data_IF_438521314135
#
_entry.id   IF_438521314135
#
_cell.length_a   1.000
_cell.length_b   1.000
_cell.length_c   1.000
_cell.angle_alpha   90.00
_cell.angle_beta   90.00
_cell.angle_gamma   90.00
#
_symmetry.space_group_name_H-M   'P 1'
#
loop_
_entity.id
_entity.type
_entity.pdbx_description
1 polymer ?
#
# COMPACT_ATOMS: atom_id res chain seq x y z
N UNK A 1 18.58 -1.81 27.04
CA UNK A 1 17.05 -1.84 26.48
C UNK A 1 16.20 -3.13 27.38
N UNK A 2 16.87 -4.41 26.80
CA UNK A 2 16.38 -5.56 27.66
C UNK A 2 16.43 -4.92 29.27
N UNK A 3 17.41 -5.13 30.08
CA UNK A 3 17.73 -4.59 31.76
C UNK A 3 16.75 -3.83 32.13
N UNK A 4 16.33 -2.88 31.10
CA UNK A 4 15.76 -1.38 32.03
C UNK A 4 14.16 -2.14 32.53
N UNK A 5 13.83 -2.89 31.08
CA UNK A 5 12.40 -3.38 31.10
C UNK A 5 12.23 -4.52 31.62
N UNK A 6 13.35 -5.24 32.06
CA UNK A 6 13.23 -6.39 33.26
C UNK A 6 13.23 -5.94 34.93
N UNK A 7 13.23 -5.16 35.09
CA UNK A 7 13.38 -4.44 36.50
C UNK A 7 11.93 -3.41 36.73
N UNK A 8 11.19 -3.24 35.92
CA UNK A 8 9.99 -2.03 35.57
C UNK A 8 8.71 -3.37 35.70
N UNK A 9 8.51 -4.51 35.07
CA UNK A 9 7.87 -5.67 35.03
C UNK A 9 7.34 -6.34 36.32
N UNK A 10 8.18 -6.58 37.04
CA UNK A 10 7.53 -7.04 38.81
C UNK A 10 6.74 -5.56 39.30
N UNK A 11 7.48 -4.81 38.91
CA UNK A 11 6.27 -2.96 39.45
C UNK A 11 5.22 -3.27 39.05
N UNK A 12 4.88 -3.22 37.46
CA UNK A 12 3.78 -3.15 36.75
C UNK A 12 2.89 -4.18 36.99
N UNK A 13 3.10 -5.22 37.67
CA UNK A 13 2.68 -6.71 38.01
C UNK A 13 2.07 -6.72 39.33
N UNK A 14 2.52 -6.08 39.96
CA UNK A 14 2.52 -5.95 41.49
C UNK A 14 1.12 -5.43 41.63
N UNK A 15 1.19 -3.64 41.55
CA UNK A 15 -0.04 -3.28 41.31
C UNK A 15 -1.16 -3.11 40.74
N UNK A 16 -1.85 -3.96 39.48
CA UNK A 16 -2.77 -4.51 38.83
C UNK A 16 -3.27 -5.88 39.88
N UNK A 17 -2.41 -6.29 40.67
CA UNK A 17 -3.17 -7.16 41.90
C UNK A 17 -3.68 -6.73 43.47
N UNK A 18 -3.68 -4.82 43.51
CA UNK A 18 -3.64 -4.18 44.50
C UNK A 18 -4.97 -2.86 43.91
N UNK A 19 -5.10 -2.96 42.61
CA UNK A 19 -6.42 -1.95 42.25
C UNK A 19 -7.97 -2.87 42.84
N UNK A 20 -8.24 -4.00 43.37
CA UNK A 20 -9.64 -4.25 43.95
C UNK A 20 -9.25 -3.70 45.33
N UNK A 21 -10.69 -3.07 45.89
CA UNK A 21 -10.70 -2.78 47.40
C UNK A 21 -9.59 -1.47 47.60
N UNK A 22 -10.56 -0.34 47.38
CA UNK A 22 -10.45 0.61 47.90
C UNK A 22 -9.94 1.90 47.54
N UNK A 23 -10.71 2.27 46.50
CA UNK A 23 -10.86 4.29 47.00
C UNK A 23 -12.30 4.68 45.76
N UNK A 24 -12.91 5.23 46.81
CA UNK A 24 -13.85 5.48 46.39
C UNK A 24 -13.44 7.59 46.76
N UNK A 25 -13.74 8.48 45.31
CA UNK A 25 -14.38 9.29 44.93
C UNK A 25 -12.87 10.29 45.16
N UNK A 26 -13.12 11.63 44.43
CA UNK A 26 -12.37 12.32 43.38
C UNK A 26 -11.45 12.19 42.48
N UNK A 27 -11.85 12.00 41.53
CA UNK A 27 -11.73 13.32 40.17
C UNK A 27 -10.35 13.87 40.26
N UNK A 28 -9.26 13.68 39.97
CA UNK A 28 -7.98 13.69 38.54
C UNK A 28 -7.25 12.51 38.75
N UNK A 29 -7.76 12.41 36.95
CA UNK A 29 -6.70 11.59 36.52
C UNK A 29 -4.90 11.25 37.11
N UNK A 30 -4.57 10.39 37.52
CA UNK A 30 -3.83 10.13 38.48
C UNK A 30 -1.88 10.39 38.01
N UNK A 31 -1.60 11.68 37.97
CA UNK A 31 -0.04 11.58 37.30
C UNK A 31 0.67 10.91 36.77
N UNK A 32 0.64 9.15 37.27
CA UNK A 32 1.07 8.01 36.49
C UNK A 32 0.33 7.70 35.35
N UNK A 33 -0.79 8.10 35.16
CA UNK A 33 -1.33 7.38 34.10
C UNK A 33 -0.75 8.41 32.71
N UNK A 34 -0.78 9.43 32.98
CA UNK A 34 -0.25 10.56 32.23
C UNK A 34 1.65 10.11 31.39
N UNK A 35 2.07 9.70 32.73
CA UNK A 35 3.33 9.28 32.30
C UNK A 35 3.43 7.91 31.43
N UNK A 36 2.66 6.82 31.69
CA UNK A 36 2.39 5.45 31.49
C UNK A 36 2.01 5.77 29.80
N UNK A 37 1.26 6.83 29.79
CA UNK A 37 0.63 6.79 28.45
C UNK A 37 1.63 7.36 27.49
N UNK A 38 2.86 8.27 27.63
CA UNK A 38 3.63 9.07 27.54
C UNK A 38 4.98 8.26 27.32
N UNK A 39 5.45 7.48 28.11
CA UNK A 39 6.38 5.95 27.78
C UNK A 39 5.64 4.96 26.65
N UNK A 40 4.24 4.34 27.00
CA UNK A 40 4.02 3.83 26.19
C UNK A 40 4.11 3.92 24.84
N UNK A 41 3.55 5.20 24.95
CA UNK A 41 3.77 6.27 23.13
C UNK A 41 4.90 6.16 21.84
N UNK A 42 6.14 5.98 23.06
CA UNK A 42 7.00 6.11 22.73
C UNK A 42 7.82 5.04 22.34
N UNK A 43 6.98 4.07 22.49
CA UNK A 43 7.96 2.60 22.55
C UNK A 43 7.03 1.60 21.18
N UNK A 44 8.23 1.06 20.44
CA UNK A 44 7.51 0.46 19.25
C UNK A 44 6.21 -0.63 19.53
N UNK A 45 4.59 -0.60 18.87
CA UNK A 45 4.02 -1.49 18.72
C UNK A 45 4.34 -3.18 19.26
N UNK A 46 5.42 -3.60 18.79
CA UNK A 46 5.88 -4.81 19.24
C UNK A 46 6.32 -5.37 20.47
N UNK A 47 6.81 -4.09 21.46
CA UNK A 47 7.32 -4.03 22.71
C UNK A 47 5.56 -3.96 23.30
N UNK A 48 4.60 -3.01 23.03
CA UNK A 48 3.74 -3.19 23.48
C UNK A 48 2.94 -4.32 23.71
N UNK A 49 2.62 -5.13 22.64
CA UNK A 49 2.14 -6.16 22.70
C UNK A 49 2.74 -7.42 23.21
N UNK A 50 4.12 -7.32 23.73
CA UNK A 50 4.80 -8.35 24.56
C UNK A 50 4.42 -7.99 25.91
N UNK A 51 3.61 -6.53 25.73
CA UNK A 51 3.77 -6.10 27.76
C UNK A 51 2.62 -5.86 28.37
N UNK A 52 1.25 -5.75 27.25
CA UNK A 52 0.43 -5.20 27.82
C UNK A 52 -0.58 -6.08 26.39
N UNK A 53 -1.93 -6.31 27.16
CA UNK A 53 -3.10 -6.37 26.36
C UNK A 53 -3.30 -5.24 25.91
N UNK A 54 -3.08 -4.26 24.33
CA UNK A 54 -3.96 -3.07 24.08
C UNK A 54 -5.15 -2.43 23.84
N UNK A 55 -5.54 -1.41 25.17
CA UNK A 55 -6.56 -0.92 25.04
C UNK A 55 -7.25 0.01 23.11
N UNK A 56 -8.39 0.25 23.45
CA UNK A 56 -8.85 0.96 22.09
C UNK A 56 -7.80 2.18 22.16
N UNK A 57 -7.92 2.82 23.04
CA UNK A 57 -6.78 4.07 22.98
C UNK A 57 -5.78 4.21 22.93
N UNK A 58 -4.58 2.97 23.82
CA UNK A 58 -3.49 2.76 23.39
C UNK A 58 -3.26 2.52 21.80
N UNK A 59 -4.15 1.41 21.20
CA UNK A 59 -4.24 1.43 20.06
C UNK A 59 -4.47 2.84 18.71
N UNK A 60 -5.16 3.74 19.50
CA UNK A 60 -5.07 4.56 18.43
C UNK A 60 -4.47 6.13 18.40
N UNK A 61 -4.24 5.83 19.93
CA UNK A 61 -2.63 6.91 20.17
C UNK A 61 -1.24 6.42 19.32
N UNK A 62 -1.38 5.03 19.23
CA UNK A 62 0.32 4.35 18.51
C UNK A 62 0.36 4.36 17.36
N UNK A 63 -1.36 4.80 16.43
CA UNK A 63 -1.62 4.55 15.14
C UNK A 63 -1.29 6.20 14.57
N UNK A 64 -1.90 7.03 15.11
CA UNK A 64 -1.07 8.75 15.27
C UNK A 64 -0.18 9.20 15.09
N UNK A 65 1.16 8.74 16.05
CA UNK A 65 2.12 8.73 16.87
C UNK A 65 3.27 7.76 15.82
N UNK A 66 2.64 6.83 15.31
CA UNK A 66 3.86 5.46 14.48
C UNK A 66 4.34 6.36 13.27
N UNK A 67 5.44 6.28 12.98
CA UNK A 67 6.21 6.68 11.54
C UNK A 67 5.92 6.03 10.82
N UNK A 68 5.91 6.06 9.45
CA UNK A 68 5.81 5.21 8.65
C UNK A 68 6.88 4.13 8.54
N UNK A 69 7.25 3.30 8.22
CA UNK A 69 8.16 2.61 7.65
C UNK A 69 7.72 2.01 6.13
N UNK A 70 9.12 1.64 5.28
CA UNK A 70 8.91 1.28 4.43
C UNK A 70 8.63 -0.46 3.92
N UNK A 71 7.59 -1.01 3.74
CA UNK A 71 7.53 -2.39 3.40
C UNK A 71 7.38 -2.94 1.91
N UNK A 72 8.04 -3.44 1.80
CA UNK A 72 8.35 -4.41 0.52
C UNK A 72 8.37 -5.92 0.23
N UNK A 73 7.76 -6.57 -0.21
CA UNK A 73 8.03 -7.74 -0.51
C UNK A 73 9.06 -8.87 -1.16
N UNK A 74 10.13 -9.78 -0.94
CA UNK A 74 10.49 -10.58 -1.88
C UNK A 74 9.83 -11.92 -1.70
N UNK A 75 10.19 -12.62 -2.93
CA UNK A 75 9.44 -13.45 -3.67
C UNK A 75 10.47 -14.71 -3.69
N UNK A 76 10.44 -15.66 -3.33
CA UNK A 76 11.54 -17.07 -3.38
C UNK A 76 10.27 -17.69 -4.06
N UNK A 77 10.67 -18.58 -4.93
CA UNK A 77 9.57 -19.81 -5.92
C UNK A 77 10.97 -20.67 -6.06
N UNK A 78 10.22 -21.80 -5.26
CA UNK A 78 10.81 -23.33 -5.21
C UNK A 78 9.87 -23.95 -6.12
N UNK A 79 10.98 -25.08 -6.51
CA UNK A 79 10.22 -25.91 -7.57
C UNK A 79 10.26 -27.45 -6.64
N UNK A 80 8.45 -27.56 -6.64
CA UNK A 80 8.29 -28.76 -5.51
C UNK A 80 8.34 -29.95 -6.38
N UNK A 81 7.70 -30.00 -7.50
CA UNK A 81 7.67 -31.24 -8.79
C UNK A 81 7.91 -30.49 -10.01
N UNK A 82 7.30 -31.12 -11.34
CA UNK A 82 7.79 -30.30 -12.77
C UNK A 82 6.35 -29.40 -12.79
N UNK A 83 5.38 -29.83 -12.27
CA UNK A 83 4.50 -28.31 -12.35
C UNK A 83 4.09 -27.80 -11.25
N UNK A 84 4.44 -28.10 -9.65
CA UNK A 84 4.04 -27.72 -8.53
C UNK A 84 5.61 -26.58 -7.97
N UNK A 85 4.88 -25.24 -7.76
CA UNK A 85 5.82 -23.76 -7.21
C UNK A 85 5.42 -24.16 -5.50
N UNK A 86 6.13 -24.22 -4.89
CA UNK A 86 5.98 -23.60 -3.74
C UNK A 86 6.49 -21.87 -3.67
N UNK A 87 5.95 -21.01 -3.37
CA UNK A 87 6.20 -19.62 -3.02
C UNK A 87 6.29 -19.06 -1.55
N UNK A 88 7.94 -18.66 -1.08
CA UNK A 88 7.79 -18.21 0.04
C UNK A 88 7.75 -16.28 0.00
N UNK A 89 6.71 -15.84 0.61
CA UNK A 89 6.39 -14.48 0.75
C UNK A 89 6.98 -13.43 1.19
N UNK A 90 8.12 -12.90 1.64
CA UNK A 90 8.63 -12.52 2.50
C UNK A 90 8.79 -11.13 2.53
N UNK A 91 8.07 -10.85 4.03
CA UNK A 91 8.10 -8.28 3.53
C UNK A 91 9.24 -8.23 4.57
N UNK A 92 10.00 -6.94 3.77
CA UNK A 92 10.80 -6.35 4.28
C UNK A 92 10.56 -5.33 4.84
N UNK A 93 10.83 -4.61 5.99
CA UNK A 93 10.39 -3.11 6.81
C UNK A 93 11.75 -3.17 7.37
N UNK A 94 11.88 -1.76 6.78
CA UNK A 94 12.68 -0.50 7.10
C UNK A 94 12.85 -0.24 8.83
N UNK A 95 13.80 -0.22 9.62
CA UNK A 95 13.81 0.10 11.01
C UNK A 95 13.24 1.52 11.00
N UNK A 96 12.02 2.03 12.03
CA UNK A 96 11.81 3.20 12.34
C UNK A 96 12.65 4.16 12.71
N UNK A 97 14.01 4.00 12.88
CA UNK A 97 15.22 5.03 13.79
C UNK A 97 16.32 5.34 12.71
N UNK A 98 16.11 4.16 11.69
CA UNK A 98 17.37 4.04 10.50
C UNK A 98 16.98 3.35 8.91
N UNK A 99 16.61 3.90 8.15
CA UNK A 99 16.41 3.30 6.86
C UNK A 99 17.13 2.40 6.33
N UNK A 100 18.86 2.48 6.51
CA UNK A 100 19.63 1.63 6.03
C UNK A 100 19.42 0.08 7.01
N UNK A 101 18.94 -0.25 8.35
CA UNK A 101 18.36 -1.33 8.64
C UNK A 101 17.25 -1.60 8.36
N UNK A 102 17.17 -3.21 7.73
CA UNK A 102 16.15 -3.79 6.90
C UNK A 102 16.18 -5.15 8.08
N UNK A 103 14.54 -5.31 8.96
CA UNK A 103 14.33 -6.22 9.28
C UNK A 103 13.44 -7.10 8.43
N UNK A 104 13.30 -8.11 8.51
CA UNK A 104 12.12 -8.97 7.60
C UNK A 104 11.59 -10.27 8.15
N UNK A 105 9.87 -9.89 8.17
CA UNK A 105 9.58 -11.05 8.42
C UNK A 105 8.98 -11.53 7.50
N UNK A 106 8.59 -13.08 7.26
CA UNK A 106 8.22 -13.65 6.41
C UNK A 106 6.33 -14.12 6.78
N UNK A 107 6.21 -14.59 5.86
CA UNK A 107 4.85 -15.15 5.40
C UNK A 107 5.24 -16.47 4.84
N UNK A 108 4.79 -17.78 5.22
CA UNK A 108 4.65 -18.57 4.39
C UNK A 108 3.32 -18.66 3.25
N UNK A 109 3.18 -18.72 2.27
CA UNK A 109 1.97 -18.55 1.53
C UNK A 109 2.51 -19.40 0.77
N UNK A 110 1.38 -20.62 0.87
CA UNK A 110 1.30 -22.20 -0.30
C UNK A 110 0.49 -21.57 -1.29
N UNK A 111 1.00 -21.19 -2.50
CA UNK A 111 0.56 -21.15 -3.62
C UNK A 111 0.65 -22.56 -4.53
N UNK A 112 -1.12 -22.92 -4.77
CA UNK A 112 -1.15 -24.49 -5.72
C UNK A 112 -1.59 -23.62 -7.43
N UNK A 113 -0.46 -23.96 -7.98
CA UNK A 113 -0.40 -23.14 -9.31
C UNK A 113 -1.27 -24.75 -9.95
N UNK A 114 -2.55 -24.11 -10.76
CA UNK A 114 -3.29 -25.01 -11.47
C UNK A 114 -2.32 -25.12 -12.59
N UNK A 115 -1.82 -25.85 -13.69
CA UNK A 115 -1.40 -25.72 -14.85
C UNK A 115 -1.58 -24.61 -16.18
N UNK A 116 -2.64 -23.73 -15.90
CA UNK A 116 -3.07 -22.46 -16.89
C UNK A 116 -2.78 -21.59 -16.74
N UNK A 117 -2.32 -20.90 -15.24
CA UNK A 117 -1.89 -19.45 -14.42
C UNK A 117 -0.42 -19.35 -14.77
N UNK A 118 0.28 -18.93 -15.91
CA UNK A 118 1.64 -18.42 -15.77
C UNK A 118 1.87 -16.77 -15.13
N UNK A 119 1.08 -16.58 -13.95
CA UNK A 119 0.63 -14.78 -13.81
C UNK A 119 0.06 -14.49 -11.92
N UNK A 120 -0.25 -15.44 -11.37
CA UNK A 120 -0.84 -15.18 -10.61
C UNK A 120 0.55 -15.19 -9.27
N UNK A 121 1.10 -13.78 -9.11
CA UNK A 121 2.41 -14.07 -8.04
C UNK A 121 1.94 -12.68 -7.17
N UNK A 122 1.68 -12.75 -6.07
CA UNK A 122 1.26 -11.81 -4.86
C UNK A 122 2.24 -11.14 -4.77
N UNK A 123 1.52 -9.47 -4.75
CA UNK A 123 2.23 -8.53 -4.43
C UNK A 123 1.21 -8.13 -3.32
N UNK A 124 2.08 -6.78 -2.42
CA UNK A 124 1.75 -5.79 -1.21
C UNK A 124 0.99 -5.04 -1.86
N UNK A 125 -0.09 -4.53 -1.82
CA UNK A 125 -0.16 -3.80 -2.61
C UNK A 125 -1.11 -2.20 -2.36
N UNK A 126 -1.22 -2.34 -1.02
CA UNK A 126 -1.61 -1.26 0.10
C UNK A 126 -1.93 -1.73 1.38
N UNK A 127 -1.23 -0.38 1.97
CA UNK A 127 -1.43 -1.22 2.96
C UNK A 127 -2.26 0.35 4.09
N UNK A 128 -2.92 0.02 5.23
CA UNK A 128 -3.79 1.01 5.44
C UNK A 128 -3.92 0.56 7.37
N UNK A 129 -3.99 1.25 7.76
CA UNK A 129 -3.48 0.99 9.66
C UNK A 129 -2.99 0.08 10.53
N UNK A 130 -1.75 -0.28 9.82
CA UNK A 130 -0.72 -1.03 10.51
C UNK A 130 -1.66 -2.89 9.34
N UNK A 131 -2.48 -2.95 8.31
CA UNK A 131 -2.71 -3.68 8.20
C UNK A 131 -1.94 -3.44 5.96
N UNK A 132 -1.67 -4.51 6.00
CA UNK A 132 -1.36 -4.72 4.69
C UNK A 132 -2.20 -5.46 3.61
N UNK A 133 -2.57 -5.34 2.45
CA UNK A 133 -3.54 -6.19 1.82
C UNK A 133 -2.64 -6.54 0.61
N UNK A 134 -2.38 -7.74 0.36
CA UNK A 134 -1.76 -8.28 -0.74
C UNK A 134 -2.56 -9.39 -1.57
N UNK A 135 -2.83 -8.89 -3.07
CA UNK A 135 -3.63 -9.73 -3.73
C UNK A 135 -2.65 -10.43 -5.01
N UNK A 136 -3.05 -11.40 -5.60
CA UNK A 136 -2.17 -11.99 -6.37
C UNK A 136 -2.85 -11.17 -7.87
N UNK A 137 -2.37 -11.44 -9.27
CA UNK A 137 -2.64 -10.37 -9.87
C UNK A 137 -4.15 -10.83 -10.38
N UNK A 138 -4.31 -10.27 -11.56
CA UNK A 138 -5.87 -9.84 -12.00
C UNK A 138 -7.01 -10.81 -12.22
N UNK A 139 -6.51 -11.86 -12.08
CA UNK A 139 -7.10 -12.92 -12.40
C UNK A 139 -7.65 -14.06 -11.17
N UNK A 140 -7.13 -13.83 -10.16
CA UNK A 140 -7.59 -14.40 -8.76
C UNK A 140 -7.69 -13.41 -7.47
N UNK A 141 -9.75 -13.72 -7.30
CA UNK A 141 -10.13 -12.55 -6.94
C UNK A 141 -9.65 -12.48 -5.31
N UNK A 142 -9.03 -13.48 -4.89
CA UNK A 142 -8.63 -13.81 -3.50
C UNK A 142 -7.24 -12.71 -2.71
N UNK A 143 -7.77 -12.15 -1.66
CA UNK A 143 -6.82 -11.22 -0.80
C UNK A 143 -6.22 -11.93 0.21
N UNK A 144 -5.55 -11.37 0.58
CA UNK A 144 -4.58 -11.44 1.75
C UNK A 144 -4.19 -10.14 2.94
N UNK A 145 -5.26 -10.03 4.42
CA UNK A 145 -4.78 -9.60 4.65
C UNK A 145 -3.97 -9.59 5.89
N UNK A 146 -2.69 -9.02 6.04
CA UNK A 146 -2.02 -9.20 7.17
C UNK A 146 -1.74 -8.29 7.96
N UNK A 147 -1.84 -8.02 9.35
CA UNK A 147 -0.82 -6.90 10.19
C UNK A 147 0.33 -7.91 10.98
N UNK A 148 1.49 -7.39 10.36
CA UNK A 148 2.58 -7.86 10.81
C UNK A 148 2.97 -7.71 12.34
N UNK A 149 2.57 -7.09 12.51
CA UNK A 149 2.94 -5.94 14.46
C UNK A 149 2.27 -7.40 15.29
N UNK A 150 0.90 -7.58 14.81
CA UNK A 150 -0.17 -8.73 15.54
C UNK A 150 -0.02 -10.09 15.57
N UNK A 151 0.75 -10.23 14.20
CA UNK A 151 0.48 -11.57 13.59
C UNK A 151 -0.83 -12.17 12.99
N UNK A 152 -1.79 -11.03 12.85
CA UNK A 152 -3.19 -11.56 12.58
C UNK A 152 -3.33 -12.03 10.65
N UNK A 153 -3.41 -12.89 10.43
CA UNK A 153 -3.63 -13.04 8.89
C UNK A 153 -5.33 -13.91 8.63
N UNK A 154 -5.64 -12.78 7.64
CA UNK A 154 -7.10 -13.29 6.91
C UNK A 154 -6.76 -13.67 5.60
N UNK A 155 -8.00 -14.58 5.07
CA UNK A 155 -7.62 -15.01 3.55
C UNK A 155 -9.25 -14.79 3.40
N UNK A 156 -9.22 -13.45 2.51
CA UNK A 156 -10.66 -13.39 2.26
C UNK A 156 -10.93 -14.13 0.37
N UNK A 157 -11.75 -15.13 0.48
CA UNK A 157 -12.05 -15.86 -0.77
C UNK A 157 -13.33 -14.58 -1.36
N UNK A 158 -13.33 -14.45 -2.70
CA UNK A 158 -14.75 -13.73 -3.40
C UNK A 158 -14.19 -14.74 -4.31
N UNK A 159 -16.01 -15.36 -4.40
CA UNK A 159 -16.33 -15.94 -5.69
C UNK A 159 -16.46 -15.24 -6.59
N UNK A 160 -15.98 -15.52 -8.15
CA UNK A 160 -15.66 -14.30 -8.86
C UNK A 160 -17.55 -14.27 -9.64
N UNK A 161 -18.19 -13.44 -10.07
CA UNK A 161 -19.96 -13.56 -10.18
C UNK A 161 -19.63 -14.06 -11.56
N UNK A 162 -18.99 -13.97 -12.24
CA UNK A 162 -19.07 -14.91 -13.43
C UNK A 162 -18.11 -15.59 -13.61
N UNK A 163 -17.39 -17.34 -13.90
CA UNK A 163 -16.58 -17.59 -14.48
C UNK A 163 -15.12 -17.10 -15.43
N UNK A 164 -16.27 -16.63 -16.54
CA UNK A 164 -15.77 -15.96 -17.25
C UNK A 164 -15.64 -13.95 -17.53
N UNK A 165 -15.70 -13.80 -16.11
CA UNK A 165 -15.45 -12.23 -16.10
C UNK A 165 -13.88 -11.73 -16.28
N UNK A 166 -13.05 -11.29 -17.53
CA UNK A 166 -11.85 -11.20 -17.27
C UNK A 166 -11.03 -10.65 -16.74
N UNK A 167 -11.95 -9.67 -15.77
CA UNK A 167 -11.04 -8.95 -14.76
C UNK A 167 -11.70 -8.56 -13.50
N UNK A 168 -10.92 -9.30 -12.38
CA UNK A 168 -12.17 -8.83 -11.25
C UNK A 168 -11.04 -8.28 -9.83
N UNK A 169 -10.90 -7.40 -9.70
CA UNK A 169 -9.37 -7.28 -9.12
C UNK A 169 -9.83 -6.05 -7.60
N UNK A 170 -9.13 -6.49 -6.32
CA UNK A 170 -9.52 -5.42 -5.83
C UNK A 170 -8.35 -3.88 -6.05
N UNK A 171 -9.47 -2.80 -6.04
CA UNK A 171 -8.33 -1.81 -6.42
C UNK A 171 -7.73 -0.79 -5.10
N UNK A 172 -8.59 -0.77 -4.41
CA UNK A 172 -8.37 -0.42 -2.90
C UNK A 172 -8.50 -0.69 -1.20
N UNK A 173 -8.41 -0.84 -0.12
CA UNK A 173 -8.58 -1.16 0.76
C UNK A 173 -8.40 0.20 1.63
N UNK A 174 -9.47 0.47 2.65
CA UNK A 174 -9.53 1.80 3.26
C UNK A 174 -10.72 1.39 4.31
N UNK A 175 -10.21 2.38 5.57
CA UNK A 175 -10.64 2.49 6.86
C UNK A 175 -12.36 3.41 6.86
N UNK A 176 -13.29 2.84 6.72
CA UNK A 176 -14.50 3.62 6.37
C UNK A 176 -14.74 4.64 7.83
N UNK A 177 -14.56 5.81 8.31
CA UNK A 177 -14.37 6.59 9.19
C UNK A 177 -15.55 6.87 9.82
N UNK A 178 -16.97 6.68 9.33
CA UNK A 178 -18.24 7.19 9.85
C UNK A 178 -19.26 6.00 10.47
N UNK A 179 -18.23 4.70 9.56
CA UNK A 179 -18.81 3.17 9.46
C UNK A 179 -18.30 2.88 11.13
N UNK A 180 -17.36 3.29 11.24
CA UNK A 180 -15.61 2.96 11.51
C UNK A 180 -15.35 1.27 11.95
N UNK A 181 -15.55 0.79 10.41
CA UNK A 181 -15.21 -0.55 9.76
C UNK A 181 -14.02 -0.41 8.17
N UNK A 182 -13.59 -1.34 7.84
CA UNK A 182 -12.70 -1.84 7.09
C UNK A 182 -13.41 -2.14 6.09
N UNK A 183 -13.38 -1.47 4.74
CA UNK A 183 -13.93 -1.65 3.33
C UNK A 183 -12.80 -2.10 1.94
N UNK A 184 -13.12 -3.21 1.43
CA UNK A 184 -11.87 -3.11 0.28
C UNK A 184 -13.27 -2.92 -0.98
N UNK A 185 -12.78 -2.50 -1.68
CA UNK A 185 -13.22 -1.80 -3.09
C UNK A 185 -12.64 -2.89 -4.18
N UNK A 186 -13.79 -3.44 -4.91
CA UNK A 186 -13.72 -4.13 -6.27
C UNK A 186 -13.52 -3.64 -7.02
N UNK A 187 -13.25 -3.67 -8.87
CA UNK A 187 -13.40 -3.14 -9.78
C UNK A 187 -13.64 -4.45 -11.01
N UNK A 188 -14.17 -4.78 -11.85
CA UNK A 188 -14.37 -5.73 -12.74
C UNK A 188 -15.43 -5.29 -14.21
N UNK A 189 -15.18 -5.91 -15.25
CA UNK A 189 -15.26 -6.03 -16.54
C UNK A 189 -16.77 -6.36 -16.30
N UNK A 190 -17.93 -5.72 -16.89
CA UNK A 190 -19.47 -6.53 -17.58
C UNK A 190 -19.78 -5.85 -18.54
N UNK A 191 -20.12 -6.84 -19.48
CA UNK A 191 -20.55 -6.07 -20.87
C UNK A 191 -19.99 -4.81 -21.85
N UNK A 192 -18.70 -4.57 -21.85
CA UNK A 192 -18.02 -4.04 -22.31
C UNK A 192 -18.01 -2.33 -21.36
N UNK A 193 -18.54 -2.55 -20.19
CA UNK A 193 -18.60 -1.81 -19.22
C UNK A 193 -17.70 -2.14 -17.61
N UNK A 194 -17.25 -0.99 -16.93
CA UNK A 194 -16.75 -1.56 -15.95
C UNK A 194 -17.99 -1.14 -14.60
N UNK A 195 -17.82 -1.85 -13.99
CA UNK A 195 -18.79 -2.07 -12.18
C UNK A 195 -17.80 -2.43 -11.04
N UNK A 196 -18.26 -1.82 -10.13
CA UNK A 196 -17.76 -1.94 -8.86
C UNK A 196 -18.66 -2.14 -7.94
N UNK A 197 -17.93 -3.16 -6.74
CA UNK A 197 -18.37 -3.51 -5.01
C UNK A 197 -17.96 -3.17 -4.22
N UNK A 198 -18.29 -3.13 -3.04
CA UNK A 198 -17.56 -2.86 -1.69
C UNK A 198 -17.81 -3.51 -0.92
N UNK A 199 -16.77 -4.41 -0.39
CA UNK A 199 -17.08 -5.11 0.84
C UNK A 199 -16.95 -4.67 1.94
N UNK A 200 -17.80 -4.70 2.85
CA UNK A 200 -17.35 -4.32 4.29
C UNK A 200 -16.99 -5.58 4.97
N UNK A 201 -15.94 -5.34 6.20
CA UNK A 201 -15.26 -6.47 6.85
C UNK A 201 -16.05 -6.92 7.98
N UNK A 202 -16.41 -5.70 8.41
CA UNK A 202 -17.15 -5.90 9.80
C UNK A 202 -18.53 -6.74 9.01
N UNK A 203 -19.06 -6.43 8.57
CA UNK A 203 -20.24 -7.38 8.07
C UNK A 203 -20.30 -8.48 6.71
N UNK A 204 -18.99 -8.37 6.57
CA UNK A 204 -18.74 -9.80 5.48
C UNK A 204 -19.82 -9.90 4.27
N UNK A 205 -20.38 -8.26 4.30
CA UNK A 205 -21.74 -8.13 2.73
C UNK A 205 -20.55 -7.36 1.68
N UNK A 206 -20.99 -8.08 0.29
CA UNK A 206 -20.06 -7.57 -0.89
C UNK A 206 -21.37 -6.90 -1.27
N UNK A 207 -21.32 -5.85 -1.75
CA UNK A 207 -22.53 -4.99 -2.01
C UNK A 207 -22.11 -4.35 -3.41
N UNK A 208 -23.19 -4.30 -4.46
CA UNK A 208 -22.67 -2.86 -5.67
C UNK A 208 -23.01 -2.06 -5.64
N UNK A 209 -22.06 -1.08 -6.07
CA UNK A 209 -22.21 0.36 -6.32
C UNK A 209 -23.35 0.71 -7.24
N UNK A 210 -24.24 1.20 -7.66
CA UNK A 210 -24.70 2.16 -8.40
C UNK A 210 -24.21 2.67 -9.64
N UNK A 211 -24.14 2.09 -10.87
CA UNK A 211 -23.51 2.90 -12.05
C UNK A 211 -22.10 2.27 -12.26
N UNK A 212 -21.87 2.92 -13.27
CA UNK A 212 -21.17 2.23 -14.33
C UNK A 212 -19.93 3.31 -13.45
N UNK A 213 -18.13 2.78 -13.97
CA UNK A 213 -16.93 3.12 -14.02
C UNK A 213 -16.52 4.01 -14.78
N UNK A 214 -16.88 4.85 -15.64
CA UNK A 214 -16.73 5.58 -17.02
C UNK A 214 -14.87 5.41 -17.15
N UNK A 215 -14.46 5.79 -15.99
CA UNK A 215 -12.98 6.09 -16.13
C UNK A 215 -11.99 4.49 -15.54
N UNK A 216 -11.82 3.39 -15.63
CA UNK A 216 -11.25 2.49 -14.55
C UNK A 216 -9.72 3.09 -14.32
N UNK A 217 -9.89 3.05 -12.82
CA UNK A 217 -8.34 3.05 -12.17
C UNK A 217 -7.39 2.12 -12.50
N UNK A 218 -5.99 2.43 -12.83
CA UNK A 218 -4.67 1.65 -12.73
C UNK A 218 -4.14 0.71 -11.30
N UNK A 219 -4.65 -0.36 -11.48
CA UNK A 219 -5.45 -1.53 -10.30
C UNK A 219 -3.84 -2.14 -9.91
N UNK A 220 -2.39 -1.76 -10.86
CA UNK A 220 -1.22 -2.16 -10.75
C UNK A 220 -0.42 -1.05 -9.75
N UNK A 221 -1.35 -0.07 -9.33
CA UNK A 221 -0.89 1.06 -8.63
C UNK A 221 -1.57 1.42 -7.73
N UNK A 222 -0.86 1.03 -6.35
CA UNK A 222 -1.61 1.52 -4.84
C UNK A 222 -2.79 2.91 -5.50
N UNK A 223 -3.42 2.77 -4.92
CA UNK A 223 -4.26 4.37 -4.83
C UNK A 223 -3.66 4.99 -3.32
N UNK A 224 -3.52 6.36 -3.48
CA UNK A 224 -3.42 7.49 -2.69
C UNK A 224 -4.35 7.59 -1.65
N UNK A 225 -4.33 7.16 -0.45
CA UNK A 225 -5.44 8.35 0.38
C UNK A 225 -5.27 9.33 0.59
N UNK A 226 -6.15 10.09 0.01
CA UNK A 226 -5.87 11.94 0.46
C UNK A 226 -7.73 12.18 0.70
N UNK A 227 -7.53 13.09 1.65
CA UNK A 227 -8.98 14.18 1.73
C UNK A 227 -10.47 13.23 2.07
N UNK A 228 -10.10 12.03 2.41
CA UNK A 228 -11.16 10.82 2.42
C UNK A 228 -11.59 10.63 1.36
N UNK A 229 -10.67 10.39 0.47
CA UNK A 229 -11.03 9.60 -1.08
C UNK A 229 -10.13 9.10 -1.58
N UNK A 230 -9.65 7.64 -2.27
CA UNK A 230 -8.81 6.94 -3.02
C UNK A 230 -8.59 7.43 -4.29
N UNK A 231 -6.92 8.07 -4.77
CA UNK A 231 -7.20 8.47 -5.64
C UNK A 231 -6.14 7.40 -6.31
N UNK A 232 -6.33 7.25 -7.90
CA UNK A 232 -5.53 6.30 -8.84
C UNK A 232 -5.09 7.26 -10.27
N UNK A 233 -3.77 6.58 -10.53
CA UNK A 233 -4.15 7.24 -12.38
C UNK A 233 -4.90 6.47 -13.16
N UNK A 234 -5.10 6.95 -14.14
CA UNK A 234 -6.59 5.84 -15.08
C UNK A 234 -5.71 5.04 -15.63
N UNK A 235 -6.33 3.77 -16.22
CA UNK A 235 -5.45 2.95 -16.82
C UNK A 235 -6.05 2.99 -18.52
N UNK A 236 -5.11 3.92 -19.01
CA UNK A 236 -4.84 4.17 -20.16
C UNK A 236 -5.46 2.86 -21.08
N UNK A 237 -5.08 1.91 -20.86
CA UNK A 237 -4.79 0.65 -21.74
C UNK A 237 -6.32 0.16 -21.61
N UNK A 238 -7.20 -0.01 -20.72
CA UNK A 238 -8.95 -0.50 -20.50
C UNK A 238 -9.39 0.21 -20.77
N UNK A 239 -9.25 1.51 -20.87
CA UNK A 239 -10.03 2.59 -21.36
C UNK A 239 -9.75 2.86 -22.83
N UNK A 240 -8.67 2.50 -23.53
CA UNK A 240 -9.16 2.90 -24.84
C UNK A 240 -9.59 1.64 -25.52
N UNK A 241 -9.32 0.33 -24.82
CA UNK A 241 -9.80 -1.44 -25.09
C UNK A 241 -11.42 -1.21 -25.04
N UNK A 242 -11.79 -0.41 -23.96
CA UNK A 242 -13.12 -0.27 -24.26
C UNK A 242 -13.88 1.33 -25.24
N UNK A 243 -13.78 1.72 -25.29
CA UNK A 243 -13.66 3.32 -25.67
C UNK A 243 -13.12 3.59 -27.53
N UNK A 244 -12.12 2.93 -27.92
CA UNK A 244 -11.44 3.33 -28.57
C UNK A 244 -10.58 4.09 -29.11
N UNK A 245 -10.21 5.07 -27.78
CA UNK A 245 -9.81 6.14 -27.84
C UNK A 245 -9.10 6.50 -26.96
N UNK A 246 -8.28 7.81 -26.49
CA UNK A 246 -7.54 7.80 -25.37
C UNK A 246 -8.13 8.53 -23.85
N UNK A 247 -7.82 8.64 -22.73
CA UNK A 247 -8.58 9.54 -22.01
C UNK A 247 -7.99 10.60 -22.16
N UNK A 248 -9.07 11.83 -22.35
CA UNK A 248 -8.31 13.11 -22.13
C UNK A 248 -7.94 13.53 -20.21
N UNK A 249 -6.85 14.16 -20.65
CA UNK A 249 -6.16 14.41 -19.77
C UNK A 249 -7.06 15.50 -18.06
N UNK A 250 -7.87 15.86 -19.02
CA UNK A 250 -8.99 16.16 -17.39
C UNK A 250 -9.78 15.28 -16.65
N UNK A 251 -9.39 13.93 -16.92
CA UNK A 251 -9.86 12.99 -16.48
C UNK A 251 -8.87 11.67 -15.64
N UNK A 252 -7.88 12.18 -16.08
CA UNK A 252 -6.41 11.34 -15.87
C UNK A 252 -6.18 11.06 -14.15
N UNK A 253 -6.98 11.38 -13.56
CA UNK A 253 -6.38 10.97 -12.16
C UNK A 253 -7.82 10.33 -11.77
N UNK A 254 -8.55 9.17 -10.94
CA UNK A 254 -9.78 8.84 -10.92
C UNK A 254 -9.77 8.66 -9.70
N UNK A 255 -10.76 9.52 -8.98
CA UNK A 255 -11.40 9.52 -7.44
C UNK A 255 -12.50 8.92 -6.88
N UNK A 256 -12.44 8.32 -6.11
CA UNK A 256 -13.35 7.53 -5.12
C UNK A 256 -13.67 8.45 -3.64
N UNK A 257 -14.68 9.17 -3.70
CA UNK A 257 -14.84 9.51 -2.32
C UNK A 257 -15.49 8.42 -1.66
N UNK A 258 -14.37 7.96 -0.30
CA UNK A 258 -14.99 7.01 0.82
C UNK A 258 -16.28 7.01 1.42
N UNK A 259 -16.79 8.10 1.44
CA UNK A 259 -17.83 8.25 2.43
C UNK A 259 -19.40 8.18 1.53
N UNK A 260 -19.41 8.74 0.41
CA UNK A 260 -20.41 9.03 -0.38
C UNK A 260 -20.28 7.81 -1.53
N UNK A 261 -19.28 7.11 -1.42
CA UNK A 261 -18.79 5.39 -2.33
C UNK A 261 -19.13 6.13 -4.06
N UNK A 262 -18.85 7.03 -4.53
CA UNK A 262 -18.67 7.99 -5.97
C UNK A 262 -17.64 8.52 -6.49
N UNK A 263 -17.41 7.67 -7.71
CA UNK A 263 -15.93 8.08 -8.68
C UNK A 263 -16.26 9.23 -9.54
N UNK A 264 -15.52 10.14 -9.11
CA UNK A 264 -15.28 10.95 -9.80
C UNK A 264 -13.85 11.27 -10.82
N UNK A 265 -13.29 12.20 -11.33
CA UNK A 265 -12.25 12.23 -12.07
C UNK A 265 -11.69 14.06 -11.73
N UNK A 266 -10.93 13.79 -11.98
CA UNK A 266 -9.46 15.54 -12.43
C UNK A 266 -8.76 15.30 -13.04
N UNK A 267 -8.00 16.51 -13.72
CA UNK A 267 -6.73 16.88 -14.44
C UNK A 267 -5.45 16.41 -13.58
N UNK A 268 -5.18 15.58 -14.37
CA UNK A 268 -2.89 15.70 -13.77
C UNK A 268 -2.50 17.27 -14.42
N UNK A 269 -1.52 17.44 -13.28
CA UNK A 269 -0.64 19.21 -14.20
C UNK A 269 -0.29 18.83 -15.30
N UNK A 270 0.41 20.04 -15.79
CA UNK A 270 0.65 20.38 -17.06
C UNK A 270 -0.36 20.18 -18.10
N UNK A 271 0.38 20.44 -19.53
CA UNK A 271 0.04 20.22 -20.65
C UNK A 271 -1.00 19.12 -21.39
N UNK A 272 -1.93 18.96 -22.04
CA UNK A 272 -2.53 17.77 -22.83
C UNK A 272 -1.89 16.89 -23.18
N UNK A 273 -1.37 15.69 -22.79
CA UNK A 273 -0.53 14.36 -23.48
C UNK A 273 -1.08 13.90 -24.67
N UNK A 274 0.31 13.58 -25.18
CA UNK A 274 -0.20 13.52 -26.70
C UNK A 274 0.29 12.25 -26.88
N UNK A 275 0.29 10.82 -26.12
CA UNK A 275 0.32 10.00 -26.33
C UNK A 275 0.26 8.89 -24.98
N UNK A 276 -0.52 7.73 -24.96
CA UNK A 276 -0.38 6.84 -23.69
C UNK A 276 0.66 6.59 -22.94
N UNK A 277 1.79 6.72 -23.90
CA UNK A 277 3.49 6.76 -22.99
C UNK A 277 3.46 7.29 -21.79
N UNK A 278 2.70 8.61 -22.16
CA UNK A 278 3.33 9.90 -20.52
C UNK A 278 2.65 9.51 -20.07
N UNK A 279 0.85 9.29 -19.92
CA UNK A 279 0.59 8.86 -18.17
C UNK A 279 1.15 7.73 -17.81
N UNK A 280 1.80 6.78 -18.42
CA UNK A 280 2.50 5.60 -17.82
C UNK A 280 3.27 5.71 -16.91
N UNK A 281 3.96 6.62 -17.67
CA UNK A 281 5.58 7.34 -16.80
C UNK A 281 5.00 8.26 -15.53
N UNK A 282 3.41 8.43 -15.27
CA UNK A 282 2.93 9.33 -14.58
C UNK A 282 2.50 8.52 -13.11
N UNK A 283 2.84 8.80 -12.19
CA UNK A 283 2.22 8.24 -10.87
C UNK A 283 1.98 9.46 -9.84
N UNK A 284 1.28 9.10 -8.68
CA UNK A 284 0.80 9.28 -7.69
C UNK A 284 1.76 9.15 -6.38
N UNK A 285 1.82 10.21 -5.25
CA UNK A 285 2.08 9.60 -4.03
C UNK A 285 1.68 10.28 -3.42
N UNK A 286 1.74 10.27 -1.99
CA UNK A 286 1.65 10.78 -0.49
C UNK A 286 3.48 11.16 -0.25
N UNK A 287 2.65 12.59 0.30
CA UNK A 287 4.07 13.79 0.83
C UNK A 287 3.80 14.83 1.80
N UNK A 288 3.92 14.47 3.24
CA UNK A 288 3.68 15.17 4.40
C UNK A 288 2.02 16.09 4.57
N UNK A 289 1.52 14.91 4.26
CA UNK A 289 -0.23 14.99 4.58
C UNK A 289 -0.97 15.50 2.59
N UNK A 290 0.08 15.66 2.08
CA UNK A 290 -0.27 16.58 0.52
C UNK A 290 -0.13 15.08 -0.79
N UNK A 291 -1.22 15.01 -1.57
CA UNK A 291 -1.24 14.57 -2.76
C UNK A 291 -0.42 14.87 -3.81
N UNK A 292 0.70 14.40 -4.06
CA UNK A 292 1.74 14.35 -5.15
C UNK A 292 1.46 13.94 -6.36
N UNK A 293 2.10 14.62 -7.26
CA UNK A 293 1.51 14.12 -9.04
C UNK A 293 3.64 13.81 -9.35
N UNK A 294 3.81 12.73 -9.85
CA UNK A 294 5.24 12.47 -10.38
C UNK A 294 5.20 12.54 -11.96
N UNK A 295 6.17 13.12 -12.48
CA UNK A 295 6.17 12.79 -14.25
C UNK A 295 7.56 12.99 -14.56
N UNK A 296 7.74 11.64 -15.43
CA UNK A 296 9.37 11.75 -16.03
C UNK A 296 8.88 11.52 -17.35
N UNK A 297 7.80 11.46 -18.17
CA UNK A 297 7.47 11.34 -19.98
C UNK A 297 7.95 12.90 -20.22
N UNK A 298 8.60 13.85 -19.90
CA UNK A 298 9.11 14.46 -20.35
C UNK A 298 10.44 14.84 -20.42
N UNK A 299 10.88 13.71 -19.86
CA UNK A 299 12.69 13.78 -20.11
C UNK A 299 12.86 12.34 -19.40
N UNK A 300 13.89 11.78 -19.91
CA UNK A 300 14.71 10.53 -19.47
C UNK A 300 15.58 11.04 -18.51
N UNK A 301 16.22 12.05 -18.13
CA UNK A 301 16.83 12.72 -16.99
C UNK A 301 16.26 12.54 -15.68
N UNK A 302 15.18 13.39 -16.11
CA UNK A 302 14.43 14.06 -14.64
C UNK A 302 12.82 13.53 -13.99
N UNK A 303 12.81 13.51 -12.72
CA UNK A 303 11.30 12.94 -12.37
C UNK A 303 11.01 14.38 -11.77
N UNK A 304 9.85 15.25 -12.36
CA UNK A 304 9.38 16.34 -11.93
C UNK A 304 8.21 15.96 -10.67
N UNK A 305 8.13 16.57 -9.33
CA UNK A 305 6.78 16.79 -8.80
C UNK A 305 6.06 17.79 -8.31
N UNK A 306 5.07 17.83 -8.62
CA UNK A 306 4.18 18.36 -8.51
C UNK A 306 3.30 18.17 -7.14
N UNK A 307 2.75 19.37 -6.42
CA UNK A 307 2.15 18.95 -4.95
C UNK A 307 0.73 19.55 -5.21
N UNK A 308 -0.33 19.58 -4.86
CA UNK A 308 -1.55 19.47 -4.92
C UNK A 308 -1.60 20.48 -3.61
N UNK A 309 -1.66 21.49 -3.95
CA UNK A 309 -1.67 22.80 -3.45
C UNK A 309 -3.28 23.19 -2.45
N UNK A 310 -4.33 23.28 -3.61
CA UNK A 310 -5.95 23.57 -3.49
C UNK A 310 -6.44 22.16 -4.08
N UNK A 311 -6.99 21.53 -3.22
CA UNK A 311 -7.63 20.39 -3.74
C UNK A 311 -9.07 20.37 -4.37
N UNK A 312 -9.67 21.53 -4.09
CA UNK A 312 -11.60 22.38 -4.55
C UNK A 312 -11.24 23.02 -5.79
N UNK A 313 -9.91 23.94 -5.99
CA UNK A 313 -9.58 24.76 -7.16
C UNK A 313 -8.22 23.74 -8.36
N UNK A 314 -7.92 22.59 -7.68
CA UNK A 314 -7.32 21.78 -8.35
C UNK A 314 -5.79 22.47 -8.84
N UNK A 315 -5.07 23.10 -8.03
CA UNK A 315 -3.69 24.04 -8.17
C UNK A 315 -2.65 23.43 -7.95
N UNK A 316 -2.50 22.71 -8.92
CA UNK A 316 -1.19 22.06 -8.62
C UNK A 316 0.76 22.95 -8.80
N UNK A 317 1.24 23.29 -7.89
CA UNK A 317 2.59 23.40 -8.21
C UNK A 317 3.65 22.34 -8.42
N UNK A 318 4.53 22.45 -9.52
CA UNK A 318 6.12 22.21 -9.26
C UNK A 318 6.85 22.28 -8.25
N UNK A 319 7.22 21.42 -7.24
CA UNK A 319 8.05 21.84 -6.21
C UNK A 319 9.32 21.05 -6.25
N UNK A 320 9.76 19.81 -6.75
CA UNK A 320 10.97 18.89 -6.85
C UNK A 320 11.24 18.68 -8.23
N UNK A 321 12.10 18.55 -9.01
CA UNK A 321 13.48 18.43 -9.89
C UNK A 321 13.95 17.61 -9.73
N UNK A 322 13.77 15.72 -10.10
CA UNK A 322 14.88 15.10 -9.34
C UNK A 322 15.63 14.08 -10.51
N UNK A 323 17.18 14.45 -10.40
CA UNK A 323 17.96 13.60 -11.50
C UNK A 323 18.32 12.47 -11.16
N UNK A 324 18.00 11.55 -12.29
CA UNK A 324 17.25 10.42 -12.29
C UNK A 324 18.47 9.34 -13.06
N UNK A 325 19.27 10.32 -14.11
CA UNK A 325 20.19 9.58 -14.90
C UNK A 325 21.19 8.80 -13.90
N UNK A 326 21.71 9.48 -12.69
CA UNK A 326 23.04 8.64 -12.12
C UNK A 326 21.99 6.77 -12.23
N UNK A 327 20.85 7.00 -11.46
CA UNK A 327 20.30 5.64 -10.99
C UNK A 327 20.15 4.61 -12.15
N UNK A 328 19.72 5.36 -13.62
CA UNK A 328 19.44 4.97 -14.78
C UNK A 328 20.71 4.02 -14.80
N UNK A 329 21.71 4.83 -14.97
CA UNK A 329 23.21 4.88 -15.73
C UNK A 329 23.50 3.54 -14.82
N UNK A 330 23.50 3.37 -13.63
CA UNK A 330 24.04 2.28 -12.34
C UNK A 330 23.50 1.22 -13.19
N UNK A 331 21.78 1.16 -13.11
CA UNK A 331 21.59 -0.14 -13.54
C UNK A 331 22.01 -0.54 -14.91
N UNK A 332 22.03 -0.45 -16.37
CA UNK A 332 22.31 -0.27 -17.22
C UNK A 332 24.31 -1.19 -16.86
N UNK A 333 24.74 -0.94 -16.50
CA UNK A 333 25.99 -1.29 -16.00
C UNK A 333 25.87 -2.77 -15.06
N UNK A 334 25.09 -2.66 -13.73
CA UNK A 334 24.71 -3.78 -13.20
C UNK A 334 23.94 -4.72 -13.80
N UNK A 335 22.90 -4.73 -14.86
CA UNK A 335 21.96 -5.60 -15.62
C UNK A 335 22.67 -6.60 -16.58
N UNK A 336 23.61 -5.78 -16.98
CA UNK A 336 24.66 -7.02 -17.95
C UNK A 336 23.59 -7.04 -19.05
N UNK A 337 22.36 -6.38 -19.52
CA UNK A 337 21.64 -6.94 -20.86
C UNK A 337 21.18 -6.19 -21.66
N UNK A 338 21.82 -6.67 -22.92
CA UNK A 338 20.67 -5.71 -24.23
C UNK A 338 19.31 -6.45 -23.88
N UNK A 339 18.57 -5.93 -24.20
CA UNK A 339 17.08 -5.74 -23.73
C UNK A 339 16.81 -5.85 -25.07
N UNK A 340 16.74 -7.23 -25.53
CA UNK A 340 15.92 -7.04 -26.93
C UNK A 340 14.62 -7.03 -26.63
N UNK A 341 13.58 -6.15 -27.09
CA UNK A 341 12.45 -6.44 -27.40
C UNK A 341 11.15 -6.44 -26.77
N UNK A 342 9.84 -5.24 -26.73
CA UNK A 342 8.75 -5.34 -26.71
C UNK A 342 7.72 -5.94 -25.03
N UNK A 343 8.18 -6.36 -24.17
CA UNK A 343 7.36 -6.67 -22.97
C UNK A 343 6.84 -5.87 -22.43
N UNK A 344 7.53 -5.01 -21.64
CA UNK A 344 6.88 -4.52 -20.33
C UNK A 344 7.98 -2.61 -20.04
N UNK A 345 7.05 -1.86 -21.24
CA UNK A 345 7.84 -0.54 -21.31
C UNK A 345 7.40 0.39 -19.80
N UNK A 346 6.83 0.00 -18.66
CA UNK A 346 6.35 0.35 -17.83
C UNK A 346 7.67 1.93 -17.57
N UNK A 347 7.38 2.75 -16.60
CA UNK A 347 7.99 3.62 -15.92
C UNK A 347 9.56 3.23 -15.51
N UNK A 348 10.49 3.73 -16.33
CA UNK A 348 11.89 3.14 -15.96
C UNK A 348 12.42 3.90 -14.24
N UNK A 349 11.50 4.28 -14.07
CA UNK A 349 11.40 4.86 -12.41
C UNK A 349 10.40 5.57 -12.33
N UNK A 350 9.84 5.19 -10.80
CA UNK A 350 8.32 5.27 -10.30
C UNK A 350 8.43 5.80 -8.81
N UNK A 351 8.16 7.15 -8.56
CA UNK A 351 8.02 7.28 -7.16
C UNK A 351 6.74 6.63 -6.76
N UNK A 352 7.15 6.27 -5.42
CA UNK A 352 6.20 5.48 -4.95
C UNK A 352 5.43 5.81 -3.21
N UNK A 353 6.45 6.81 -2.59
CA UNK A 353 6.26 7.22 -1.48
C UNK A 353 7.11 8.52 -1.09
N UNK A 354 7.11 9.42 0.04
CA UNK A 354 8.08 10.22 0.37
C UNK A 354 7.94 10.61 1.56
N UNK A 355 8.73 10.52 2.26
CA UNK A 355 8.92 11.09 3.81
C UNK A 355 9.76 11.72 4.26
N UNK A 356 9.62 13.13 4.72
CA UNK A 356 10.53 14.13 4.69
C UNK A 356 11.08 14.51 3.38
N UNK A 357 13.10 14.39 3.73
CA UNK A 357 13.46 14.64 2.62
C UNK A 357 14.06 13.43 1.17
N UNK A 358 13.33 12.77 1.93
CA UNK A 358 13.56 11.04 0.89
C UNK A 358 12.49 10.95 0.19
N UNK A 359 12.54 10.26 -0.88
CA UNK A 359 11.93 10.39 -1.92
C UNK A 359 12.11 8.53 -2.37
N UNK A 360 11.04 7.45 -1.86
CA UNK A 360 11.58 6.20 -2.40
C UNK A 360 11.19 5.97 -4.07
N UNK A 361 12.09 5.74 -4.57
CA UNK A 361 12.02 5.70 -5.86
C UNK A 361 11.92 3.60 -6.58
N UNK A 362 11.22 2.78 -7.05
CA UNK A 362 11.40 1.85 -7.81
C UNK A 362 12.07 2.22 -8.93
N UNK A 363 13.04 1.64 -9.60
CA UNK A 363 13.59 1.30 -10.61
C UNK A 363 13.81 -0.23 -11.54
N UNK A 364 12.87 0.16 -12.93
CA UNK A 364 13.48 -1.06 -13.59
C UNK A 364 12.69 -2.27 -12.83
N UNK A 365 11.23 -2.00 -12.11
CA UNK A 365 10.79 -3.04 -11.44
C UNK A 365 10.84 -3.54 -10.46
N UNK A 366 12.82 -3.78 -10.56
CA UNK A 366 13.31 -4.51 -9.28
C UNK A 366 14.18 -4.14 -8.24
N UNK A 367 14.30 -2.82 -8.49
CA UNK A 367 15.06 -2.01 -7.42
C UNK A 367 14.35 -0.74 -6.46
N UNK A 368 14.82 -0.47 -5.53
CA UNK A 368 14.22 0.09 -4.26
C UNK A 368 15.65 1.31 -4.23
N UNK A 369 15.64 2.28 -4.44
CA UNK A 369 16.41 3.21 -3.75
C UNK A 369 15.85 4.52 -3.10
N UNK A 370 16.65 4.98 -2.11
CA UNK A 370 15.88 6.03 -1.49
C UNK A 370 16.69 7.58 -2.31
N UNK A 371 15.98 8.33 -3.06
CA UNK A 371 16.35 9.84 -3.36
C UNK A 371 16.14 10.57 -2.10
N UNK A 372 17.50 11.51 -1.68
CA UNK A 372 17.22 12.68 -0.70
C UNK A 372 17.34 13.93 -1.42
N UNK A 373 15.90 14.62 -1.29
CA UNK A 373 15.70 15.85 -2.20
C UNK A 373 16.96 17.18 -1.56
N UNK A 374 17.10 16.81 -0.64
CA UNK A 374 17.84 18.08 0.01
C UNK A 374 19.62 18.13 -0.63
N UNK A 375 19.81 16.52 -0.35
CA UNK A 375 21.37 16.35 -1.01
C UNK A 375 21.68 16.10 -2.04
N UNK A 376 20.75 15.67 -2.88
CA UNK A 376 20.85 14.70 -3.81
C UNK A 376 21.32 13.59 -4.03
N UNK A 377 21.61 12.45 -3.26
CA UNK A 377 22.09 11.53 -2.84
C UNK A 377 20.91 10.86 -2.83
N UNK A 378 21.23 9.55 -3.67
CA UNK A 378 21.03 8.06 -3.86
C UNK A 378 21.14 7.04 -2.73
N UNK A 379 20.51 6.10 -2.00
CA UNK A 379 21.04 4.78 -1.37
C UNK A 379 19.96 3.78 -1.78
N UNK A 380 20.43 2.96 -2.16
CA UNK A 380 20.15 1.31 -2.55
C UNK A 380 19.42 0.89 -1.29
N UNK A 381 18.44 0.14 -1.02
CA UNK A 381 17.22 0.14 0.23
C UNK A 381 16.61 -1.28 -0.07
N UNK A 382 16.47 -2.06 -1.42
CA UNK A 382 15.59 -3.10 -1.45
C UNK A 382 16.02 -3.61 -3.07
N UNK A 383 16.18 -4.77 -3.48
CA UNK A 383 16.55 -5.35 -4.68
C UNK A 383 15.09 -7.25 -4.45
N UNK A 384 14.81 -7.13 -5.88
CA UNK A 384 14.15 -8.49 -5.96
C UNK A 384 15.09 -9.35 -6.57
N UNK A 385 15.24 -11.34 -6.20
CA UNK A 385 15.88 -11.53 -6.64
C UNK A 385 15.80 -11.57 -8.56
N UNK A 386 17.54 -11.67 -8.66
CA UNK A 386 17.44 -11.56 -10.27
C UNK A 386 16.45 -12.65 -11.24
N UNK A 387 16.29 -13.77 -11.09
CA UNK A 387 15.30 -14.86 -11.27
C UNK A 387 13.61 -14.42 -11.33
N UNK A 388 13.83 -13.58 -10.09
CA UNK A 388 12.17 -13.01 -10.25
C UNK A 388 11.82 -12.48 -11.50
N UNK A 389 10.58 -12.49 -11.83
CA UNK A 389 10.29 -11.85 -13.40
C UNK A 389 9.12 -10.63 -12.69
N UNK A 390 8.94 -10.70 -11.36
CA UNK A 390 7.73 -10.34 -10.65
C UNK A 390 8.44 -8.69 -10.36
N UNK A 391 7.13 -7.54 -10.92
CA UNK A 391 6.96 -6.09 -9.79
C UNK A 391 7.78 -6.31 -8.63
N UNK A 392 7.98 -5.32 -8.34
CA UNK A 392 8.50 -5.50 -6.46
C UNK A 392 7.55 -4.05 -6.02
N UNK A 393 6.63 -5.15 -5.56
CA UNK A 393 5.64 -4.23 -4.65
C UNK A 393 6.36 -3.38 -3.16
N UNK A 394 6.15 -1.92 -3.02
CA UNK A 394 6.46 -1.38 -1.76
C UNK A 394 5.49 -0.65 -1.36
N UNK A 395 5.27 -0.59 -0.04
CA UNK A 395 4.27 0.64 0.52
C UNK A 395 4.57 1.34 1.62
N UNK A 396 4.19 2.53 1.74
CA UNK A 396 4.25 3.09 3.39
C UNK A 396 3.72 2.33 3.95
N UNK A 397 4.03 1.62 5.50
CA UNK A 397 3.39 0.71 6.32
C UNK A 397 3.68 1.50 7.84
N UNK A 398 2.38 1.13 8.45
CA UNK A 398 2.28 2.21 9.87
C UNK A 398 2.48 0.42 10.61
N UNK A 399 3.66 0.58 11.54
CA UNK A 399 3.39 -0.45 12.38
C UNK A 399 2.26 -0.66 13.44
N UNK A 400 1.43 -0.92 13.70
CA UNK A 400 0.09 -0.52 14.44
C UNK A 400 -0.35 -1.98 15.44
N UNK A 401 -0.88 -1.48 16.25
CA UNK A 401 -1.52 -2.75 17.41
C UNK A 401 -3.26 -3.36 16.99
N UNK A 402 -3.51 -2.14 15.92
CA UNK A 402 -4.80 -2.53 15.30
C UNK A 402 -5.02 -4.08 14.89
N UNK A 403 -6.45 -4.31 15.40
CA UNK A 403 -6.72 -5.81 15.27
C UNK A 403 -8.34 -5.87 14.83
N UNK A 404 -8.58 -7.22 13.78
CA UNK A 404 -9.68 -6.86 13.54
C UNK A 404 -10.66 -8.37 14.37
N UNK A 405 -11.20 -7.93 14.98
CA UNK A 405 -12.06 -8.81 14.96
C UNK A 405 -13.26 -9.79 14.11
N UNK A 406 -12.45 -10.61 13.47
CA UNK A 406 -13.25 -11.05 12.34
C UNK A 406 -12.36 -12.90 12.40
N UNK A 407 -13.27 -13.95 11.91
CA UNK A 407 -12.32 -15.17 11.76
C UNK A 407 -11.17 -15.48 11.04
N UNK A 408 -10.58 -15.86 11.08
CA UNK A 408 -9.16 -16.41 10.13
C UNK A 408 -9.89 -16.29 8.36
N UNK A 409 -10.53 -16.99 7.84
CA UNK A 409 -10.91 -16.99 6.59
C UNK A 409 -12.61 -16.04 6.26
N UNK A 410 -12.68 -15.65 5.38
CA UNK A 410 -14.12 -14.94 4.92
C UNK A 410 -14.11 -15.79 3.40
N UNK A 411 -15.26 -15.84 3.62
CA UNK A 411 -15.95 -16.84 1.79
C UNK A 411 -17.16 -15.70 1.67
N UNK A 412 -16.68 -15.25 0.83
CA UNK A 412 -17.80 -14.47 0.01
C UNK A 412 -18.17 -14.83 -0.97
N UNK A 413 -19.99 -15.43 -0.94
CA UNK A 413 -20.63 -15.99 -2.57
C UNK A 413 -21.56 -14.61 -2.93
N UNK A 414 -21.50 -14.72 -4.13
CA UNK A 414 -22.50 -13.52 -4.66
C UNK A 414 -23.73 -13.88 -4.38
#
# INVERSE_FOLDING_TARGET
MKNIITRCLPWVRSRRGQVSENDSDNGEPLHYDIIIAEIFSRLPAECILRLIRPTPYIVDMHLHRATPVIAFHRITMFLLEETKYKIKFTMNFTVESRITKIVSKSMNMELSFSDQVKFGVPRVHISCNGFLLIKKSYVDPNIFLWNPVTGQEYTIQVEPRRPSSTYYSACGFFFHSKAREYRIIFIYGEGGFFKSSVLSLATKLLRLIPGFVSHPPNVNRAPIIFNGALHWMIDDQEYKRLFGVLPHCSNSIVIFNMDQEKFSTMPHPGSQCASERRHYCMGLLEMEGHLCFSDNSSSEVLLDIWILEDSIKQVWAKRHVVHIAPIKSLYKVISGTRLTTTIWKEAEVEAIHAYGDNLLLRVYYKNLFLYNLRLGTFVKVGRQSVRSRTRLGAVAHINSLVSLNIDGSITISH
#
